data_IF_349353395617
#
_entry.id   IF_349353395617
#
_cell.length_a   1.000
_cell.length_b   1.000
_cell.length_c   1.000
_cell.angle_alpha   90.00
_cell.angle_beta   90.00
_cell.angle_gamma   90.00
#
_symmetry.space_group_name_H-M   'P 1'
#
loop_
_entity.id
_entity.type
_entity.pdbx_description
1 polymer ?
#
# COMPACT_ATOMS: atom_id res chain seq x y z
N UNK A 1 -1.16 20.70 6.52
CA UNK A 1 0.18 20.62 6.76
C UNK A 1 -0.10 18.74 7.35
N UNK A 2 -0.67 18.68 8.05
CA UNK A 2 -0.88 16.94 8.50
C UNK A 2 -1.54 16.17 7.62
N UNK A 3 -2.34 16.25 6.61
CA UNK A 3 -3.03 15.39 5.12
C UNK A 3 -1.67 15.41 4.18
N UNK A 4 -0.80 16.48 4.24
CA UNK A 4 -0.15 15.49 3.12
C UNK A 4 1.06 14.95 3.73
N UNK A 5 1.21 14.74 4.80
CA UNK A 5 2.45 13.78 5.74
C UNK A 5 1.29 12.97 5.53
N UNK A 6 0.53 12.03 6.28
CA UNK A 6 -1.02 11.44 5.90
C UNK A 6 -0.66 10.35 4.30
N UNK A 7 -0.92 11.47 3.37
CA UNK A 7 -0.80 10.99 2.05
C UNK A 7 0.54 9.98 2.12
N UNK A 8 1.68 10.90 1.99
CA UNK A 8 2.90 10.75 1.48
C UNK A 8 3.80 9.49 2.43
N UNK A 9 3.07 9.31 3.94
CA UNK A 9 3.09 7.76 4.49
C UNK A 9 2.60 6.91 3.88
N UNK A 10 0.90 7.06 3.76
CA UNK A 10 0.65 6.17 3.40
C UNK A 10 0.53 5.32 1.52
N UNK A 11 1.24 6.13 0.79
CA UNK A 11 2.16 6.20 -0.05
C UNK A 11 3.34 4.93 -0.03
N UNK A 12 4.04 5.64 0.74
CA UNK A 12 5.58 4.76 1.38
C UNK A 12 5.14 3.30 1.59
N UNK A 13 4.28 3.04 2.76
CA UNK A 13 3.79 1.60 2.99
C UNK A 13 3.21 0.80 1.78
N UNK A 14 2.52 1.36 1.04
CA UNK A 14 1.87 0.93 -0.44
C UNK A 14 3.07 0.30 -0.90
N UNK A 15 4.32 0.80 -1.25
CA UNK A 15 5.58 0.63 -1.80
C UNK A 15 6.03 -0.29 -1.19
N UNK A 16 6.27 -0.07 0.16
CA UNK A 16 6.74 -1.54 1.27
C UNK A 16 5.91 -2.88 0.55
N UNK A 17 4.37 -2.89 1.02
CA UNK A 17 3.60 -4.02 0.97
C UNK A 17 4.32 -4.39 -0.50
N UNK A 18 3.82 -3.31 -1.99
CA UNK A 18 4.33 -4.08 -3.05
C UNK A 18 5.52 -4.81 -3.17
N UNK A 19 6.26 -4.44 -2.50
CA UNK A 19 7.86 -5.14 -1.99
C UNK A 19 7.94 -6.52 -1.22
N UNK A 20 6.89 -6.62 -0.81
CA UNK A 20 6.80 -7.70 0.47
C UNK A 20 7.03 -7.40 1.32
N UNK A 21 6.72 -5.94 2.07
CA UNK A 21 7.46 -5.65 3.48
C UNK A 21 6.42 -5.57 4.32
N UNK A 22 5.79 -6.03 4.84
CA UNK A 22 4.56 -5.55 5.79
C UNK A 22 4.62 -5.22 7.25
N UNK A 23 6.14 -5.15 7.07
CA UNK A 23 6.53 -5.23 9.24
C UNK A 23 6.06 -3.40 9.43
N UNK A 24 6.08 -2.22 8.94
CA UNK A 24 5.69 -1.22 9.57
C UNK A 24 3.64 -1.01 8.99
N UNK A 25 3.81 -1.67 8.27
CA UNK A 25 1.88 -1.83 8.19
C UNK A 25 1.45 -2.74 9.40
N UNK A 26 2.06 -3.73 9.70
CA UNK A 26 1.45 -4.73 10.69
C UNK A 26 1.64 -3.99 12.07
N UNK A 27 3.07 -2.94 12.15
CA UNK A 27 3.14 -2.15 13.35
C UNK A 27 2.08 -1.04 13.54
N UNK A 28 1.53 -0.23 12.31
CA UNK A 28 0.44 0.79 12.41
C UNK A 28 -0.68 0.36 12.39
N UNK A 29 -0.92 -1.49 12.55
CA UNK A 29 -2.35 -1.32 12.53
C UNK A 29 -2.34 -2.17 14.27
N UNK A 30 -1.75 -2.43 14.46
CA UNK A 30 -1.85 -2.94 15.90
C UNK A 30 -1.63 -1.68 17.05
N UNK A 31 -0.91 -0.48 16.53
CA UNK A 31 -1.13 0.65 17.25
C UNK A 31 -2.48 1.45 17.13
N UNK A 32 -3.09 0.66 16.25
CA UNK A 32 -4.24 1.69 15.84
C UNK A 32 -5.64 0.95 16.34
N UNK A 33 -5.34 -0.01 16.30
CA UNK A 33 -6.05 -1.61 17.07
C UNK A 33 -7.09 -1.93 16.14
N UNK A 34 -6.70 -1.75 14.80
CA UNK A 34 -7.07 -2.71 13.51
C UNK A 34 -6.78 -4.17 13.94
N UNK A 35 -7.76 -4.70 14.13
CA UNK A 35 -7.50 -6.98 14.30
C UNK A 35 -6.85 -7.22 12.54
N UNK A 36 -5.58 -8.14 12.81
CA UNK A 36 -5.29 -7.84 11.51
C UNK A 36 -4.67 -9.66 11.72
N UNK A 37 -4.52 -10.32 10.48
CA UNK A 37 -3.84 -11.75 10.36
C UNK A 37 -3.29 -11.92 9.20
N UNK A 38 -1.63 -12.39 9.44
CA UNK A 38 -0.69 -12.22 8.63
C UNK A 38 -0.47 -14.02 8.52
N UNK A 39 -0.82 -14.75 6.98
CA UNK A 39 -0.06 -16.17 7.21
C UNK A 39 1.29 -16.23 5.84
N UNK A 40 1.66 -15.25 5.74
CA UNK A 40 2.93 -15.10 5.14
C UNK A 40 2.64 -14.57 3.59
N UNK A 41 1.30 -15.16 2.71
CA UNK A 41 0.78 -14.89 1.62
C UNK A 41 -0.05 -13.67 1.79
N UNK A 42 -0.96 -13.47 2.81
CA UNK A 42 -2.17 -12.53 2.82
C UNK A 42 -1.80 -11.99 3.95
N UNK A 43 -1.94 -10.61 4.25
CA UNK A 43 -2.26 -9.37 5.09
C UNK A 43 -3.74 -9.29 4.91
N UNK A 44 -4.65 -9.89 6.39
CA UNK A 44 -5.63 -9.22 6.40
C UNK A 44 -6.25 -8.32 7.36
N UNK A 45 -6.97 -7.31 6.83
CA UNK A 45 -7.71 -6.68 7.98
C UNK A 45 -9.13 -6.76 8.34
N UNK A 46 -9.61 -6.91 9.29
CA UNK A 46 -10.27 -7.30 10.22
C UNK A 46 -11.04 -5.85 10.44
N UNK A 47 -12.30 -5.31 10.27
CA UNK A 47 -12.98 -4.61 10.55
C UNK A 47 -12.99 -4.11 11.97
N UNK A 48 -13.18 -2.98 12.32
CA UNK A 48 -13.53 -2.26 13.95
C UNK A 48 -14.81 -2.33 13.74
N UNK A 49 -15.18 -2.69 15.37
CA UNK A 49 -17.02 -2.94 15.48
C UNK A 49 -17.27 -4.07 14.23
N UNK A 50 -18.71 -4.26 15.08
CA UNK A 50 -19.73 -5.19 14.07
C UNK A 50 -20.42 -4.94 13.54
N UNK A 51 -20.60 -5.37 12.05
CA UNK A 51 -21.82 -4.66 10.97
C UNK A 51 -23.23 -3.95 12.22
N UNK A 52 -23.59 -3.56 11.86
CA UNK A 52 -22.82 -2.25 10.32
C UNK A 52 -22.35 -1.22 10.79
N UNK A 53 -21.80 -0.85 12.25
CA UNK A 53 -21.04 -0.10 12.78
C UNK A 53 -19.15 -0.37 12.10
N UNK A 54 -19.01 -0.62 10.85
CA UNK A 54 -18.13 -0.88 10.64
C UNK A 54 -17.33 0.66 10.76
N UNK A 55 -16.29 1.21 11.19
CA UNK A 55 -15.67 2.08 11.49
C UNK A 55 -14.28 2.01 10.04
N UNK A 56 -13.44 0.82 9.79
CA UNK A 56 -13.04 0.91 9.01
C UNK A 56 -13.70 -0.45 8.08
N UNK A 57 -13.52 -0.69 6.86
CA UNK A 57 -13.76 -1.89 5.72
C UNK A 57 -12.89 -3.03 5.71
N UNK A 58 -13.47 -4.25 6.45
CA UNK A 58 -12.27 -5.16 5.81
C UNK A 58 -11.74 -5.26 4.57
N UNK A 59 -10.21 -5.46 4.72
CA UNK A 59 -9.65 -5.46 3.47
C UNK A 59 -8.51 -6.54 3.52
N UNK A 60 -7.75 -7.14 2.16
CA UNK A 60 -6.51 -8.15 2.44
C UNK A 60 -5.32 -7.61 1.09
N UNK A 61 -3.94 -7.82 1.46
CA UNK A 61 -3.36 -7.71 0.64
C UNK A 61 -2.69 -8.64 0.71
N UNK A 62 -1.85 -9.04 -0.53
CA UNK A 62 -1.53 -10.54 -1.59
C UNK A 62 -0.85 -10.20 -2.23
N UNK A 63 0.13 -11.00 -2.71
CA UNK A 63 1.10 -10.93 -3.35
C UNK A 63 0.48 -10.76 -4.91
N UNK A 64 1.03 -10.13 -5.54
CA UNK A 64 0.62 -9.56 -7.06
C UNK A 64 -0.53 -8.33 -7.27
N UNK A 65 -0.68 -7.68 -6.48
CA UNK A 65 -1.75 -6.71 -6.22
C UNK A 65 -0.45 -5.46 -6.79
N UNK A 66 -1.25 -4.70 -7.41
CA UNK A 66 -0.45 -3.20 -7.92
C UNK A 66 -0.76 -2.12 -6.70
N UNK A 67 0.49 -1.21 -6.40
CA UNK A 67 0.28 -0.89 -5.74
C UNK A 67 -1.11 0.31 -5.32
N UNK A 68 -1.90 0.65 -6.63
CA UNK A 68 -2.99 1.19 -6.26
C UNK A 68 -3.99 0.48 -5.86
N UNK A 69 -4.48 -0.51 -5.87
CA UNK A 69 -4.93 -1.50 -5.16
C UNK A 69 -4.22 -1.82 -3.82
N UNK A 70 -3.55 -1.95 -3.55
CA UNK A 70 -2.66 -1.72 -2.27
C UNK A 70 -3.17 -0.90 -1.04
N UNK A 71 -3.25 0.74 -2.20
CA UNK A 71 -3.54 1.56 -1.11
C UNK A 71 -4.84 1.93 -1.05
N UNK A 72 -5.46 1.35 -1.47
CA UNK A 72 -7.28 1.58 -1.42
C UNK A 72 -7.48 0.79 -0.18
N UNK A 73 -6.35 -0.23 -0.47
CA UNK A 73 -6.68 -1.36 0.59
C UNK A 73 -6.56 -0.88 1.82
N UNK A 74 -5.41 -0.16 2.45
CA UNK A 74 -4.94 0.23 3.45
C UNK A 74 -6.02 1.35 3.61
N UNK A 75 -6.22 2.47 2.67
CA UNK A 75 -7.08 3.37 2.54
C UNK A 75 -8.17 3.52 3.54
N UNK A 76 -9.13 2.27 3.39
CA UNK A 76 -9.82 1.46 3.93
C UNK A 76 -10.05 0.87 4.60
N UNK A 77 -8.74 0.60 5.60
CA UNK A 77 -7.91 -0.06 6.86
C UNK A 77 -8.04 0.65 7.66
N UNK A 78 -7.64 1.59 7.81
CA UNK A 78 -7.09 2.81 8.48
C UNK A 78 -7.83 3.96 8.42
N UNK A 79 -8.61 4.16 7.74
CA UNK A 79 -9.86 5.54 7.25
C UNK A 79 -11.17 5.31 6.87
N UNK A 80 -11.65 3.86 6.70
CA UNK A 80 -12.76 3.61 6.46
C UNK A 80 -13.17 4.23 4.64
N UNK A 81 -14.52 4.41 4.77
CA UNK A 81 -15.10 4.99 3.59
C UNK A 81 -14.68 6.38 2.96
N UNK A 82 -14.20 7.19 4.46
CA UNK A 82 -13.98 8.47 3.96
C UNK A 82 -12.49 9.27 3.68
N UNK A 83 -11.83 7.57 3.06
CA UNK A 83 -10.18 7.80 2.92
C UNK A 83 -10.33 8.45 1.90
N UNK A 84 -10.86 9.08 0.79
CA UNK A 84 -10.86 9.79 -0.55
C UNK A 84 -10.57 11.40 -0.12
N UNK A 85 -11.39 11.62 1.06
CA UNK A 85 -11.25 13.05 2.02
C UNK A 85 -10.37 13.24 2.86
N UNK A 86 -9.45 12.10 3.46
CA UNK A 86 -8.32 12.29 4.03
C UNK A 86 -7.67 12.69 3.22
N UNK A 87 -7.22 11.83 2.04
CA UNK A 87 -6.26 11.97 1.00
C UNK A 87 -6.40 12.18 -0.56
N UNK A 88 -7.46 13.35 -0.48
CA UNK A 88 -7.35 13.87 -1.75
C UNK A 88 -6.60 13.58 -2.63
N UNK A 89 -4.91 13.59 -2.95
CA UNK A 89 -4.53 14.29 -3.85
C UNK A 89 -3.65 12.70 -4.10
N UNK A 90 -3.74 11.67 -3.30
CA UNK A 90 -2.79 10.46 -2.67
C UNK A 90 -2.51 9.64 -4.14
N UNK A 91 -4.03 9.05 -4.91
CA UNK A 91 -3.77 8.67 -5.41
C UNK A 91 -2.69 8.89 -7.21
N UNK A 92 -3.16 10.71 -7.06
CA UNK A 92 -2.41 11.12 -8.35
C UNK A 92 -0.95 11.25 -8.34
N UNK A 93 -0.37 11.01 -6.79
CA UNK A 93 0.93 11.21 -6.08
C UNK A 93 1.71 9.61 -6.75
N UNK A 94 1.05 8.81 -5.76
CA UNK A 94 0.86 7.07 -6.14
C UNK A 94 1.38 7.23 -7.46
N UNK A 95 0.46 7.28 -8.59
CA UNK A 95 0.46 6.97 -9.80
C UNK A 95 1.85 7.79 -10.36
N UNK A 96 2.23 8.91 -10.24
CA UNK A 96 3.58 9.23 -10.64
C UNK A 96 4.43 8.77 -9.99
N UNK A 97 4.88 8.52 -8.55
CA UNK A 97 5.97 7.41 -8.48
C UNK A 97 6.06 6.11 -9.10
N UNK A 98 4.82 5.47 -8.84
CA UNK A 98 4.59 3.74 -9.82
C UNK A 98 4.94 3.90 -10.76
N UNK A 99 4.74 4.95 -12.14
CA UNK A 99 5.40 4.99 -13.02
C UNK A 99 6.64 5.00 -13.41
N UNK A 100 7.93 6.00 -12.26
CA UNK A 100 8.97 6.29 -12.18
C UNK A 100 9.58 5.12 -11.85
N UNK A 101 8.93 4.06 -10.79
CA UNK A 101 9.37 2.95 -10.59
C UNK A 101 9.34 1.72 -11.66
N UNK A 102 8.61 1.58 -12.50
CA UNK A 102 8.20 0.55 -13.56
C UNK A 102 9.37 1.14 -14.51
N UNK A 103 9.67 2.59 -15.28
CA UNK A 103 10.26 3.10 -15.68
C UNK A 103 11.57 2.59 -15.53
N UNK A 104 12.64 2.79 -13.78
CA UNK A 104 14.00 2.69 -13.97
C UNK A 104 13.95 1.08 -13.81
N UNK A 105 12.88 0.19 -13.58
CA UNK A 105 12.93 -1.07 -14.00
C UNK A 105 13.09 -1.85 -14.95
N UNK A 106 12.91 -0.81 -16.53
CA UNK A 106 12.67 -1.47 -17.46
C UNK A 106 14.47 -1.14 -17.96
N UNK A 107 14.81 0.36 -17.59
CA UNK A 107 15.89 0.68 -17.76
C UNK A 107 17.08 -0.27 -17.60
N UNK A 108 17.14 -0.58 -16.01
CA UNK A 108 17.85 -1.79 -15.60
C UNK A 108 17.50 -2.75 -16.08
N UNK A 109 16.92 -3.80 -17.16
CA UNK A 109 16.60 -4.57 -17.33
C UNK A 109 17.04 -4.33 -18.68
N UNK A 110 16.64 -3.50 -19.50
CA UNK A 110 17.31 -3.29 -20.60
C UNK A 110 18.87 -3.09 -20.76
N UNK A 111 20.13 -2.68 -19.34
CA UNK A 111 21.45 -2.60 -19.21
C UNK A 111 21.47 -3.84 -19.11
N UNK A 112 21.27 -4.71 -17.66
CA UNK A 112 21.28 -6.38 -17.84
C UNK A 112 21.37 -7.05 -18.89
N UNK A 113 20.45 -6.58 -19.47
CA UNK A 113 20.73 -7.58 -21.26
C UNK A 113 21.49 -7.28 -22.14
N UNK A 114 22.11 -6.00 -21.92
CA UNK A 114 22.98 -5.38 -22.68
C UNK A 114 24.68 -5.97 -22.22
N UNK A 115 24.66 -6.08 -20.65
CA UNK A 115 25.68 -6.76 -20.23
C UNK A 115 25.53 -8.20 -20.22
N UNK A 116 25.00 -9.34 -20.51
CA UNK A 116 24.89 -10.38 -20.78
C UNK A 116 25.18 -10.44 -22.60
N UNK A 117 24.73 -9.91 -23.34
CA UNK A 117 24.88 -9.69 -24.68
C UNK A 117 26.72 -9.05 -24.47
N UNK A 118 27.78 -8.57 -23.77
CA UNK A 118 28.87 -8.31 -23.89
C UNK A 118 29.89 -9.26 -22.97
N UNK A 119 29.52 -9.93 -22.31
CA UNK A 119 30.39 -11.27 -21.46
C UNK A 119 29.73 -12.92 -22.09
#
# INVERSE_FOLDING_TARGET
MIGKMIEDRMIELTFQAWHGNYEEIIKLAEASGINIEYNERVLSFKGRGEYPKYSNVPTAIYSGLDPATIFICLGFAFFGMFWPNVMPGALEKLNKRWREEIKNKKEMKAINKKLEDYF
#
